data_IF_437955636275
#
_entry.id   IF_437955636275
#
_cell.length_a   1.000
_cell.length_b   1.000
_cell.length_c   1.000
_cell.angle_alpha   90.00
_cell.angle_beta   90.00
_cell.angle_gamma   90.00
#
_symmetry.space_group_name_H-M   'P 1'
#
loop_
_entity.id
_entity.type
_entity.pdbx_description
1 polymer ?
#
# COMPACT_ATOMS: atom_id res chain seq x y z
N UNK A 1 17.50 9.40 8.77
CA UNK A 1 18.87 9.22 9.64
C UNK A 1 20.11 9.27 9.07
N UNK A 2 21.00 10.11 9.86
CA UNK A 2 22.58 9.74 9.45
C UNK A 2 23.17 8.86 10.36
N UNK A 3 24.21 8.39 9.34
CA UNK A 3 25.63 7.41 10.19
C UNK A 3 25.05 6.07 10.67
N UNK A 4 23.64 5.76 9.78
CA UNK A 4 23.02 4.48 10.11
C UNK A 4 24.41 3.37 9.36
N UNK A 5 24.81 2.39 10.09
CA UNK A 5 25.56 1.22 9.27
C UNK A 5 25.06 -0.14 10.42
N UNK A 6 25.59 -1.23 9.50
CA UNK A 6 25.44 -2.41 10.36
C UNK A 6 25.95 -2.88 12.08
N UNK A 7 27.58 -1.94 12.30
CA UNK A 7 27.50 -1.58 13.44
C UNK A 7 27.07 -0.80 14.76
N UNK A 8 25.84 0.36 13.75
CA UNK A 8 25.26 1.36 14.04
C UNK A 8 23.82 1.36 13.64
N UNK A 9 23.18 0.56 13.76
CA UNK A 9 21.61 0.50 13.15
C UNK A 9 20.81 1.65 13.61
N UNK A 10 21.25 2.24 14.86
CA UNK A 10 20.11 2.87 15.14
C UNK A 10 20.67 4.43 14.42
N UNK A 11 21.79 4.53 13.76
CA UNK A 11 22.07 5.73 13.35
C UNK A 11 22.70 6.64 14.27
N UNK A 12 23.58 7.96 14.24
CA UNK A 12 23.56 8.83 15.21
C UNK A 12 22.95 9.70 15.43
N UNK A 13 22.02 10.55 14.60
CA UNK A 13 20.66 11.11 14.50
C UNK A 13 19.63 11.21 13.46
N UNK A 14 18.53 11.72 13.83
CA UNK A 14 17.26 12.21 13.26
C UNK A 14 17.30 13.22 12.72
N UNK A 15 17.12 13.41 11.64
CA UNK A 15 16.98 15.00 10.94
C UNK A 15 15.01 14.91 10.37
N UNK A 16 14.82 16.07 11.03
CA UNK A 16 13.58 16.60 10.63
C UNK A 16 13.15 16.92 8.97
N UNK A 17 12.42 15.91 7.82
CA UNK A 17 12.01 16.29 6.67
C UNK A 17 10.65 17.14 6.83
N UNK A 18 10.67 18.42 6.20
CA UNK A 18 9.97 18.93 6.52
C UNK A 18 8.34 18.66 5.58
N UNK A 19 6.87 18.74 6.18
CA UNK A 19 6.15 17.90 5.52
C UNK A 19 4.99 18.98 5.32
N UNK A 20 3.85 18.89 3.96
CA UNK A 20 3.39 19.69 3.62
C UNK A 20 1.93 19.97 4.39
N UNK A 21 1.93 18.69 5.37
CA UNK A 21 0.71 18.63 5.99
C UNK A 21 0.80 17.87 7.32
N UNK A 22 0.26 17.62 8.25
CA UNK A 22 0.33 16.30 8.98
C UNK A 22 0.47 14.58 8.39
N UNK A 23 1.38 13.77 8.68
CA UNK A 23 1.45 12.44 7.50
C UNK A 23 0.73 11.64 8.97
N UNK A 24 -0.12 10.88 8.02
CA UNK A 24 -0.96 9.57 9.34
C UNK A 24 -0.24 8.26 8.62
N UNK A 25 0.04 8.01 7.43
CA UNK A 25 1.31 6.68 7.12
C UNK A 25 2.59 7.35 6.05
N UNK A 26 3.68 6.15 6.07
CA UNK A 26 4.07 6.19 5.63
C UNK A 26 4.47 4.54 4.61
N UNK A 27 5.44 4.57 3.55
CA UNK A 27 5.93 3.05 3.10
C UNK A 27 7.01 3.42 2.24
N UNK A 28 8.12 3.08 2.21
CA UNK A 28 9.17 2.79 1.69
C UNK A 28 9.63 1.71 0.85
N UNK A 29 10.19 1.75 -0.52
CA UNK A 29 10.77 0.69 -1.32
C UNK A 29 11.77 1.02 -2.27
N UNK A 30 13.18 1.05 -2.06
CA UNK A 30 14.27 1.35 -2.92
C UNK A 30 14.20 2.75 -3.15
N UNK A 31 14.33 3.67 -1.82
CA UNK A 31 14.68 5.24 -1.83
C UNK A 31 13.23 5.65 -2.28
N UNK A 32 12.09 4.95 -2.92
CA UNK A 32 10.82 5.81 -3.01
C UNK A 32 9.89 5.69 -1.84
N UNK A 33 9.63 6.68 -1.52
CA UNK A 33 8.71 6.83 0.21
C UNK A 33 7.53 7.71 -0.86
N UNK A 34 6.64 7.12 -0.10
CA UNK A 34 5.63 7.70 -0.37
C UNK A 34 4.70 7.79 0.89
N UNK A 35 3.50 9.10 1.26
CA UNK A 35 3.30 9.05 2.44
C UNK A 35 1.69 9.58 1.98
N UNK A 36 0.96 9.69 3.44
CA UNK A 36 -0.49 9.49 3.03
C UNK A 36 -0.69 11.35 4.30
N UNK A 37 -1.32 12.14 3.87
CA UNK A 37 -1.72 13.30 4.57
C UNK A 37 -3.02 12.95 5.39
N UNK A 38 -3.26 13.85 6.35
CA UNK A 38 -4.39 13.78 7.55
C UNK A 38 -5.83 13.56 6.56
N UNK A 39 -5.93 14.18 5.30
CA UNK A 39 -6.96 14.38 4.37
C UNK A 39 -6.82 13.30 3.48
N UNK A 40 -6.51 12.77 3.76
CA UNK A 40 -5.89 11.18 2.62
C UNK A 40 -5.54 11.77 1.63
N UNK A 41 -4.63 12.89 1.04
CA UNK A 41 -4.17 12.75 0.23
C UNK A 41 -2.85 12.03 0.31
N UNK A 42 -2.11 11.50 -1.06
CA UNK A 42 -1.22 10.78 -1.06
C UNK A 42 0.50 11.74 -1.82
N UNK A 43 1.24 11.73 -1.21
CA UNK A 43 2.71 11.93 -2.38
C UNK A 43 3.15 11.29 -2.20
N UNK A 44 4.28 11.48 -3.04
CA UNK A 44 5.79 10.69 -2.98
C UNK A 44 7.04 11.69 -3.05
N UNK A 45 7.92 11.45 -2.17
CA UNK A 45 9.30 12.37 -2.11
C UNK A 45 10.07 11.87 -3.42
N UNK A 46 10.16 13.18 -3.74
CA UNK A 46 11.19 13.21 -5.40
C UNK A 46 12.79 13.08 -4.71
N UNK A 47 13.44 12.45 -5.69
CA UNK A 47 14.99 12.78 -5.53
C UNK A 47 15.74 12.24 -4.14
N UNK A 48 15.03 11.07 -3.34
CA UNK A 48 15.76 10.33 -2.33
C UNK A 48 16.46 9.51 -2.95
N UNK A 49 18.09 9.40 -2.63
CA UNK A 49 18.70 8.88 -3.17
C UNK A 49 20.03 8.36 -1.66
N UNK A 50 21.14 7.16 -1.91
CA UNK A 50 21.59 6.71 -0.84
C UNK A 50 22.47 7.81 -0.14
N UNK A 51 23.05 9.03 -0.79
CA UNK A 51 23.76 10.03 -0.83
C UNK A 51 22.69 11.35 0.02
N UNK A 52 21.51 11.22 -0.53
CA UNK A 52 20.59 12.36 -0.08
C UNK A 52 18.84 11.30 0.21
N UNK A 53 19.11 10.93 1.43
CA UNK A 53 18.13 10.51 2.10
C UNK A 53 16.80 10.85 2.34
N UNK A 54 16.62 12.10 2.96
CA UNK A 54 16.14 13.18 2.69
C UNK A 54 15.41 13.75 1.47
N UNK A 55 15.74 12.95 0.26
CA UNK A 55 14.84 13.46 -0.80
C UNK A 55 14.93 15.36 -1.13
N UNK A 56 13.98 15.64 -1.98
CA UNK A 56 14.06 17.12 -2.39
C UNK A 56 12.96 17.80 -2.33
N UNK A 57 11.63 17.32 -2.73
CA UNK A 57 10.56 18.28 -3.09
C UNK A 57 9.57 17.04 -2.37
N UNK A 58 8.22 17.19 -2.06
CA UNK A 58 6.97 16.68 -1.78
C UNK A 58 6.06 16.76 -3.42
N UNK A 59 5.62 15.83 -3.96
CA UNK A 59 4.94 15.53 -4.87
C UNK A 59 3.92 15.10 -4.68
N UNK A 60 2.53 15.66 -4.68
CA UNK A 60 1.31 15.25 -5.02
C UNK A 60 0.67 14.42 -6.05
N UNK A 61 -0.08 13.11 -5.51
CA UNK A 61 -0.29 11.85 -6.43
C UNK A 61 -1.94 11.94 -6.55
N UNK A 62 -2.15 11.61 -7.89
CA UNK A 62 -3.62 11.80 -8.29
C UNK A 62 -4.35 10.96 -7.30
N UNK A 63 -5.05 11.19 -6.57
CA UNK A 63 -6.29 10.55 -5.95
C UNK A 63 -6.46 9.35 -6.90
N UNK A 64 -6.78 8.17 -6.44
CA UNK A 64 -7.45 7.27 -6.86
C UNK A 64 -9.16 7.37 -6.79
N UNK A 65 -9.39 7.59 -8.31
CA UNK A 65 -11.16 7.91 -8.82
C UNK A 65 -11.73 6.54 -8.34
N UNK A 66 -12.20 6.35 -7.22
CA UNK A 66 -13.30 5.04 -7.23
C UNK A 66 -14.71 5.51 -7.30
N UNK A 67 -15.40 4.89 -8.12
CA UNK A 67 -16.48 5.02 -8.68
C UNK A 67 -17.38 3.73 -8.64
N UNK A 68 -17.63 3.69 -7.53
CA UNK A 68 -18.61 2.90 -6.82
C UNK A 68 -19.77 3.15 -7.12
N UNK A 69 -20.86 2.86 -8.02
CA UNK A 69 -22.08 3.27 -8.37
C UNK A 69 -23.00 3.15 -7.10
N UNK A 70 -23.06 2.80 -5.69
CA UNK A 70 -23.79 2.63 -5.27
C UNK A 70 -23.50 3.17 -3.72
N UNK A 71 -22.18 4.00 -3.35
CA UNK A 71 -21.76 5.10 -2.07
C UNK A 71 -22.05 6.06 -2.53
N UNK A 72 -23.20 7.02 -2.22
CA UNK A 72 -23.26 8.09 -1.95
C UNK A 72 -21.96 8.75 -1.48
N UNK A 73 -21.44 8.88 -1.33
CA UNK A 73 -20.15 9.29 -0.09
C UNK A 73 -19.29 8.94 -1.03
N UNK A 74 -18.63 10.35 -1.61
CA UNK A 74 -17.45 11.20 -1.69
C UNK A 74 -15.45 10.41 -1.34
N UNK A 75 -15.55 9.99 -2.52
CA UNK A 75 -14.17 9.09 -2.93
C UNK A 75 -13.42 9.59 -1.16
N UNK A 76 -13.36 8.53 -0.48
CA UNK A 76 -12.74 7.94 0.79
C UNK A 76 -11.33 8.15 1.00
N UNK A 77 -10.46 9.01 0.89
CA UNK A 77 -9.01 9.14 1.29
C UNK A 77 -8.29 8.42 1.72
N UNK A 78 -7.10 8.32 1.27
CA UNK A 78 -6.10 7.27 1.85
C UNK A 78 -6.01 6.88 3.28
N UNK A 79 -5.61 6.24 3.89
CA UNK A 79 -5.43 5.30 5.15
C UNK A 79 -4.03 4.74 5.32
N UNK A 80 -3.99 3.74 4.64
CA UNK A 80 -2.82 2.70 4.86
C UNK A 80 -2.25 2.75 3.32
N UNK A 81 -0.69 3.01 3.56
CA UNK A 81 -0.13 2.90 1.82
C UNK A 81 0.89 1.71 2.01
N UNK A 82 1.61 0.53 1.61
CA UNK A 82 2.58 -0.59 1.82
C UNK A 82 2.87 -0.37 0.23
N UNK A 83 4.46 -0.23 0.07
CA UNK A 83 5.07 -0.05 -1.59
C UNK A 83 5.85 -1.76 -1.92
N UNK A 84 6.21 -1.36 -2.90
CA UNK A 84 7.05 -2.51 -3.47
C UNK A 84 7.91 -2.17 -4.59
N UNK A 85 8.62 -2.16 -5.13
CA UNK A 85 9.34 -2.13 -6.24
C UNK A 85 8.48 -1.64 -7.41
N UNK A 86 7.77 -2.10 -8.05
CA UNK A 86 6.15 -2.16 -8.91
C UNK A 86 5.47 -1.39 -8.46
N UNK A 87 4.62 -1.76 -7.45
CA UNK A 87 3.35 -1.08 -7.05
C UNK A 87 3.06 -0.58 -5.71
N UNK A 88 2.16 0.38 -5.52
CA UNK A 88 1.57 0.92 -4.19
C UNK A 88 0.08 0.03 -3.87
N UNK A 89 -0.01 -0.78 -2.88
CA UNK A 89 -1.44 -1.11 -2.17
C UNK A 89 -1.59 -0.12 -1.18
N UNK A 90 -2.76 0.38 -1.62
CA UNK A 90 -3.86 1.65 -0.41
C UNK A 90 -5.04 1.08 0.00
N UNK A 91 -4.84 1.41 1.50
CA UNK A 91 -6.08 1.05 1.57
C UNK A 91 -6.49 2.55 1.94
N UNK A 92 -8.20 2.42 1.42
CA UNK A 92 -9.04 3.67 1.50
C UNK A 92 -9.92 3.78 2.99
N UNK A 93 -10.24 5.22 2.97
CA UNK A 93 -11.35 5.02 4.10
C UNK A 93 -12.18 4.36 4.36
N UNK A 94 -12.93 4.03 3.06
CA UNK A 94 -14.28 3.21 3.10
C UNK A 94 -13.67 1.90 2.99
N UNK A 95 -12.42 1.31 3.16
CA UNK A 95 -11.74 -0.12 3.73
C UNK A 95 -11.74 -0.92 1.89
N UNK A 96 -11.65 0.15 0.76
CA UNK A 96 -11.64 -0.74 -0.30
C UNK A 96 -10.01 -0.64 -0.89
N UNK A 97 -9.24 -1.54 -1.30
CA UNK A 97 -8.08 -1.56 -1.70
C UNK A 97 -7.83 -1.11 -3.33
N UNK A 98 -6.78 0.11 -3.27
CA UNK A 98 -6.59 0.54 -4.27
C UNK A 98 -4.87 0.03 -5.10
N UNK A 99 -4.50 -0.21 -5.86
CA UNK A 99 -3.26 -0.67 -6.18
C UNK A 99 -2.64 0.58 -7.48
N UNK A 100 -1.56 1.07 -7.16
CA UNK A 100 -0.88 2.05 -8.15
C UNK A 100 -0.20 0.72 -8.32
N UNK A 101 0.18 1.06 -10.34
CA UNK A 101 0.97 0.06 -10.62
C UNK A 101 1.92 1.09 -11.67
N UNK A 102 3.02 0.37 -11.98
CA UNK A 102 4.11 0.47 -12.79
C UNK A 102 5.22 2.08 -12.24
N UNK A 103 5.50 2.16 -10.86
CA UNK A 103 6.04 2.11 -9.69
C UNK A 103 8.16 2.15 -10.22
N UNK A 104 8.76 2.87 -10.15
CA UNK A 104 10.04 2.46 -10.45
C UNK A 104 10.50 3.59 -9.92
N UNK A 105 12.17 3.66 -10.06
CA UNK A 105 12.89 4.46 -9.60
C UNK A 105 12.66 5.79 -10.80
N UNK A 106 12.80 5.50 -11.32
CA UNK A 106 12.10 6.42 -12.43
C UNK A 106 10.50 7.77 -13.01
N UNK A 107 10.10 6.71 -12.21
CA UNK A 107 8.37 6.77 -11.92
C UNK A 107 7.82 6.82 -10.75
N UNK A 108 8.23 7.31 -9.63
CA UNK A 108 8.14 7.17 -8.45
C UNK A 108 6.71 6.91 -7.93
N UNK A 109 5.80 7.77 -8.56
CA UNK A 109 4.42 7.94 -8.45
C UNK A 109 3.32 7.00 -9.17
N UNK A 110 4.15 6.06 -10.02
CA UNK A 110 3.11 5.29 -11.02
C UNK A 110 2.31 5.64 -12.02
N UNK A 111 1.73 4.73 -12.36
CA UNK A 111 0.78 5.14 -13.29
C UNK A 111 -0.69 5.29 -13.53
N UNK A 112 -0.73 4.41 -13.11
CA UNK A 112 -2.50 4.05 -13.16
C UNK A 112 -2.99 2.88 -11.69
N UNK A 113 -4.23 3.44 -11.58
CA UNK A 113 -4.92 2.92 -10.32
C UNK A 113 -5.45 1.80 -11.22
N UNK A 114 -5.48 0.43 -10.42
CA UNK A 114 -6.46 -0.63 -10.56
C UNK A 114 -6.89 -1.16 -9.01
N UNK A 115 -8.28 -1.11 -8.98
CA UNK A 115 -9.06 -1.66 -7.91
C UNK A 115 -9.73 -2.72 -8.01
N UNK A 116 -9.22 -3.55 -6.79
CA UNK A 116 -9.60 -4.78 -6.54
C UNK A 116 -11.24 -4.84 -6.61
N UNK A 117 -11.82 -5.20 -7.12
CA UNK A 117 -13.20 -5.10 -6.92
C UNK A 117 -13.43 -6.47 -6.53
N UNK A 118 -14.53 -6.34 -5.19
CA UNK A 118 -15.61 -7.78 -5.35
C UNK A 118 -15.82 -8.52 -6.08
N UNK A 119 -15.52 -8.23 -7.30
CA UNK A 119 -16.20 -8.94 -8.60
C UNK A 119 -14.76 -9.51 -9.68
N UNK A 120 -13.82 -9.67 -9.07
CA UNK A 120 -12.31 -9.83 -9.70
C UNK A 120 -12.25 -11.73 -9.35
N UNK A 121 -13.14 -12.02 -8.21
CA UNK A 121 -13.92 -13.25 -7.63
C UNK A 121 -14.46 -13.72 -9.16
N UNK A 122 -15.25 -13.24 -9.60
CA UNK A 122 -16.80 -13.51 -10.29
C UNK A 122 -16.70 -14.80 -11.57
N UNK A 123 -15.37 -14.94 -12.10
CA UNK A 123 -15.70 -16.24 -12.86
C UNK A 123 -14.68 -17.73 -12.20
N UNK A 124 -13.98 -17.69 -10.83
CA UNK A 124 -14.12 -19.03 -10.71
C UNK A 124 -15.07 -19.24 -9.32
N UNK A 125 -15.62 -18.41 -8.77
CA UNK A 125 -15.64 -18.68 -6.98
C UNK A 125 -17.57 -18.41 -6.79
N UNK A 126 -17.95 -18.10 -8.40
CA UNK A 126 -19.55 -18.35 -8.25
C UNK A 126 -20.11 -19.85 -7.88
N UNK A 127 -19.28 -20.53 -8.07
CA UNK A 127 -19.02 -22.30 -8.10
C UNK A 127 -19.41 -22.76 -6.86
N UNK A 128 -18.63 -22.34 -5.73
CA UNK A 128 -17.90 -22.57 -4.69
C UNK A 128 -19.07 -21.46 -3.62
N UNK A 129 -19.86 -20.44 -3.32
CA UNK A 129 -20.66 -20.44 -2.45
C UNK A 129 -19.69 -19.68 -1.17
N UNK A 130 -18.21 -19.56 -1.49
CA UNK A 130 -17.61 -18.86 -0.66
C UNK A 130 -17.17 -17.69 -0.39
N UNK A 131 -17.32 -16.74 0.09
CA UNK A 131 -16.98 -15.23 0.63
C UNK A 131 -17.38 -13.96 0.16
N UNK A 132 -17.90 -13.24 0.39
CA UNK A 132 -18.50 -11.97 0.52
C UNK A 132 -17.54 -11.06 -0.47
N UNK A 133 -18.56 -10.16 -1.25
CA UNK A 133 -18.26 -9.38 -2.38
C UNK A 133 -17.87 -7.96 -1.64
N UNK A 134 -18.14 -8.04 0.22
CA UNK A 134 -17.89 -6.99 0.70
C UNK A 134 -17.11 -6.67 1.61
N UNK A 135 -15.75 -7.76 1.35
CA UNK A 135 -14.68 -7.82 2.26
C UNK A 135 -13.86 -6.56 2.01
N UNK A 136 -13.89 -5.67 3.51
CA UNK A 136 -13.27 -4.41 4.14
C UNK A 136 -12.04 -4.61 4.51
N UNK A 137 -10.93 -3.47 4.17
CA UNK A 137 -10.00 -3.64 5.21
C UNK A 137 -8.92 -2.53 5.82
N UNK A 138 -7.78 -2.67 7.00
CA UNK A 138 -8.05 -1.76 7.95
C UNK A 138 -6.81 -1.89 7.71
N UNK A 139 -5.74 -2.33 6.67
CA UNK A 139 -4.44 -2.63 7.06
C UNK A 139 -3.64 -3.24 5.72
N UNK A 140 -2.97 -2.96 5.12
CA UNK A 140 -2.11 -3.92 4.00
C UNK A 140 -0.39 -3.68 4.77
N UNK A 141 0.27 -4.92 4.03
CA UNK A 141 1.67 -5.08 3.89
C UNK A 141 2.23 -6.21 2.44
N UNK A 142 2.77 -5.28 1.82
CA UNK A 142 3.41 -6.07 1.05
C UNK A 142 4.68 -6.17 0.50
N UNK A 143 5.85 -7.12 -0.10
CA UNK A 143 6.95 -7.25 -0.02
C UNK A 143 6.96 -8.02 -1.32
N UNK A 144 7.65 -7.47 -2.32
CA UNK A 144 7.84 -8.37 -4.02
C UNK A 144 6.57 -9.14 -4.41
N UNK A 145 6.13 -9.98 -4.23
CA UNK A 145 5.29 -10.71 -4.66
C UNK A 145 3.97 -11.42 -3.85
N UNK A 146 4.45 -10.89 -2.44
CA UNK A 146 3.42 -11.43 -1.26
C UNK A 146 3.09 -10.06 -0.63
N UNK A 147 1.79 -10.28 -0.89
CA UNK A 147 0.84 -8.93 -0.06
C UNK A 147 0.06 -9.76 0.74
N UNK A 148 -0.41 -9.00 1.69
CA UNK A 148 -1.21 -9.34 3.04
C UNK A 148 -1.81 -8.17 3.32
N UNK A 149 -3.36 -8.71 4.24
CA UNK A 149 -4.21 -7.46 4.46
C UNK A 149 -5.03 -8.21 5.53
N UNK A 150 -5.35 -7.34 6.46
CA UNK A 150 -6.44 -7.21 7.60
C UNK A 150 -7.45 -6.62 7.07
N UNK A 151 -8.54 -7.58 7.30
CA UNK A 151 -9.86 -6.98 7.25
C UNK A 151 -10.53 -6.53 8.19
N UNK A 152 -11.36 -5.28 7.87
CA UNK A 152 -11.79 -4.52 9.35
C UNK A 152 -12.89 -5.62 10.25
N UNK A 153 -12.73 -6.38 10.19
CA UNK A 153 -12.93 -8.14 10.97
C UNK A 153 -11.91 -8.76 11.56
N UNK A 154 -10.90 -8.49 11.41
CA UNK A 154 -9.67 -8.44 11.73
C UNK A 154 -8.86 -9.63 11.25
N UNK A 155 -9.75 -10.49 10.11
CA UNK A 155 -9.22 -11.68 9.91
C UNK A 155 -7.93 -11.17 9.03
N UNK A 156 -6.89 -12.04 9.13
CA UNK A 156 -5.68 -12.58 7.96
C UNK A 156 -6.06 -12.59 6.69
N UNK A 157 -5.81 -12.32 5.34
CA UNK A 157 -5.69 -12.35 4.09
C UNK A 157 -4.39 -12.18 3.34
N UNK A 158 -4.50 -13.29 2.31
CA UNK A 158 -3.14 -13.23 1.65
C UNK A 158 -3.47 -13.26 0.39
N UNK A 159 -2.83 -12.06 -0.61
CA UNK A 159 -3.50 -11.80 -1.55
C UNK A 159 -2.78 -12.99 -2.76
N UNK A 160 -3.78 -13.39 -3.61
CA UNK A 160 -3.01 -14.46 -4.74
C UNK A 160 -2.80 -14.22 -5.76
N UNK A 161 -1.81 -15.08 -6.60
CA UNK A 161 -1.39 -14.69 -8.45
C UNK A 161 -0.76 -13.19 -8.45
N UNK A 162 -0.56 -12.57 -7.59
CA UNK A 162 0.34 -11.39 -7.37
C UNK A 162 2.06 -11.91 -8.12
N UNK A 163 2.03 -11.16 -9.45
CA UNK A 163 3.63 -12.05 -9.87
C UNK A 163 3.54 -9.98 -11.05
N UNK A 164 5.01 -9.99 -11.54
CA UNK A 164 5.63 -8.71 -12.21
C UNK A 164 4.51 -8.69 -13.34
N UNK A 165 4.02 -9.55 -14.22
CA UNK A 165 2.27 -9.27 -14.89
C UNK A 165 1.16 -8.93 -14.50
N UNK A 166 1.23 -9.88 -13.52
CA UNK A 166 -0.14 -9.28 -12.57
C UNK A 166 0.34 -8.49 -11.46
N UNK A 167 0.70 -7.61 -11.15
CA UNK A 167 0.96 -6.58 -10.14
C UNK A 167 -0.22 -6.65 -9.05
N UNK A 168 -1.83 -6.60 -9.75
CA UNK A 168 -2.67 -6.26 -8.39
C UNK A 168 -3.33 -8.07 -8.22
N UNK A 169 -2.64 -9.05 -8.83
CA UNK A 169 -3.16 -10.64 -8.39
C UNK A 169 -4.35 -10.99 -8.44
N UNK A 170 -4.92 -12.20 -8.23
CA UNK A 170 -6.18 -12.61 -8.59
C UNK A 170 -7.21 -12.63 -7.52
N UNK A 171 -6.90 -12.95 -6.15
CA UNK A 171 -7.98 -13.53 -4.98
C UNK A 171 -7.85 -13.10 -4.02
N UNK A 172 -8.42 -12.74 -3.14
CA UNK A 172 -8.01 -12.87 -1.57
C UNK A 172 -8.30 -14.51 -0.96
N UNK A 173 -7.43 -14.99 -0.33
CA UNK A 173 -7.59 -16.38 0.73
C UNK A 173 -7.24 -15.83 2.16
N UNK A 174 -8.44 -16.34 3.25
CA UNK A 174 -8.22 -16.11 4.16
C UNK A 174 -7.44 -16.62 4.86
N UNK A 175 -6.43 -16.55 5.73
CA UNK A 175 -5.41 -17.21 6.50
C UNK A 175 -5.45 -17.40 7.93
N UNK A 176 -5.51 -16.74 8.58
CA UNK A 176 -5.85 -16.76 10.43
C UNK A 176 -7.50 -15.52 10.55
N UNK A 177 -8.39 -16.46 11.41
CA UNK A 177 -9.44 -15.89 11.80
C UNK A 177 -8.72 -15.15 13.32
N UNK A 178 -8.11 -14.54 13.70
CA UNK A 178 -7.86 -14.07 14.88
C UNK A 178 -8.06 -12.85 14.79
N UNK A 179 -8.42 -11.73 16.18
CA UNK A 179 -9.14 -10.66 15.80
C UNK A 179 -7.68 -10.00 15.53
N UNK A 180 -6.98 -9.66 14.20
CA UNK A 180 -5.70 -8.89 14.16
C UNK A 180 -5.90 -6.82 13.82
N UNK A 181 -5.23 -6.02 14.41
CA UNK A 181 -5.46 -4.80 13.91
C UNK A 181 -4.18 -4.53 12.58
N UNK A 182 -2.78 -4.92 12.61
CA UNK A 182 -1.95 -4.40 12.18
C UNK A 182 -0.86 -6.29 11.00
N UNK A 183 -0.57 -6.05 10.05
CA UNK A 183 0.24 -6.58 9.68
C UNK A 183 1.74 -6.49 8.65
N UNK A 184 2.62 -7.31 8.95
CA UNK A 184 3.68 -6.87 8.27
C UNK A 184 4.49 -7.83 7.93
N UNK A 185 4.54 -7.79 6.29
CA UNK A 185 5.14 -8.73 5.62
C UNK A 185 6.89 -8.07 5.59
N UNK A 186 7.89 -9.28 5.60
CA UNK A 186 9.03 -9.35 5.32
C UNK A 186 10.04 -10.08 4.95
N UNK A 187 11.02 -9.59 3.81
CA UNK A 187 11.76 -10.76 3.08
C UNK A 187 12.75 -11.58 4.08
N UNK A 188 13.08 -12.59 4.26
CA UNK A 188 13.96 -13.15 5.09
C UNK A 188 15.19 -13.04 3.73
N UNK A 189 16.20 -12.32 4.00
CA UNK A 189 17.34 -12.19 4.08
C UNK A 189 18.39 -13.84 4.14
N UNK A 190 18.47 -14.81 3.46
CA UNK A 190 19.11 -15.86 3.17
C UNK A 190 20.50 -15.57 3.00
#
# INVERSE_FOLDING_TARGET
RTGASPATPAGVHWEHVNSPQSLISISTCNNIIWVIGRKGELYYREGVTNSNPGGVNWKLIEAPKCSIPFSHKISGGAKAVSLTDCAAWVVLSNGAIAVRTEISKYQEDGKHWKYLSGNDVLLLLKALALQDCDTTFKHVSSIEQEVWAVSTDGILQRRLGVSVDNPTGIAWQPVLNVTLVHVTARGCSM
#
